data_IF_609470692919
#
_entry.id   IF_609470692919
#
_cell.length_a   1.000
_cell.length_b   1.000
_cell.length_c   1.000
_cell.angle_alpha   90.00
_cell.angle_beta   90.00
_cell.angle_gamma   90.00
#
_symmetry.space_group_name_H-M   'P 1'
#
loop_
_entity.id
_entity.type
_entity.pdbx_description
1 polymer ?
#
# COMPACT_ATOMS: atom_id res chain seq x y z
N UNK A 1 43.22 -39.18 -17.03
CA UNK A 1 42.51 -38.56 -16.34
C UNK A 1 42.63 -36.79 -17.79
N UNK A 2 41.66 -36.35 -18.15
CA UNK A 2 41.41 -35.26 -18.11
C UNK A 2 41.75 -33.71 -17.41
N UNK A 3 42.28 -32.60 -17.37
CA UNK A 3 42.32 -31.61 -16.63
C UNK A 3 41.34 -31.05 -17.10
N UNK A 4 40.37 -30.08 -16.35
CA UNK A 4 39.29 -29.19 -16.81
C UNK A 4 39.14 -28.32 -15.83
N UNK A 5 37.97 -27.47 -16.12
CA UNK A 5 36.99 -26.75 -14.53
C UNK A 5 35.71 -26.78 -15.28
N UNK A 6 34.69 -26.73 -14.49
CA UNK A 6 33.36 -26.98 -14.83
C UNK A 6 33.04 -24.84 -14.35
N UNK A 7 32.08 -24.31 -16.03
CA UNK A 7 32.14 -22.69 -15.11
C UNK A 7 30.52 -22.57 -16.21
N UNK A 8 30.16 -21.51 -15.04
CA UNK A 8 28.46 -21.21 -14.83
C UNK A 8 28.36 -19.84 -14.96
N UNK A 9 27.42 -19.42 -16.42
CA UNK A 9 27.10 -18.14 -16.10
C UNK A 9 26.55 -17.66 -15.08
N UNK A 10 26.50 -16.28 -15.04
CA UNK A 10 25.82 -15.49 -13.82
C UNK A 10 25.95 -16.07 -12.58
N UNK A 11 27.31 -16.95 -11.95
CA UNK A 11 26.95 -16.98 -10.83
C UNK A 11 27.52 -15.95 -10.18
N UNK A 12 27.02 -16.12 -8.55
CA UNK A 12 27.39 -15.33 -7.97
C UNK A 12 28.27 -15.98 -6.46
N UNK A 13 29.14 -15.95 -6.00
CA UNK A 13 30.24 -16.25 -5.12
C UNK A 13 29.83 -15.55 -3.46
N UNK A 14 29.55 -16.19 -2.83
CA UNK A 14 29.74 -15.43 -0.93
C UNK A 14 31.20 -15.70 -0.55
N UNK A 15 31.85 -14.81 0.32
CA UNK A 15 33.33 -14.83 1.22
C UNK A 15 33.78 -15.92 1.04
N UNK A 16 32.94 -16.68 1.59
CA UNK A 16 32.71 -18.84 1.81
C UNK A 16 33.36 -19.78 0.58
N UNK A 17 33.59 -18.99 -0.65
CA UNK A 17 33.23 -19.64 -1.89
C UNK A 17 31.78 -20.55 -2.55
N UNK A 18 31.28 -20.76 -1.45
CA UNK A 18 29.68 -21.33 -2.24
C UNK A 18 29.46 -20.28 -3.32
N UNK A 19 28.60 -21.10 -4.32
CA UNK A 19 28.25 -20.71 -5.14
C UNK A 19 26.42 -20.74 -5.39
N UNK A 20 26.46 -19.72 -6.12
CA UNK A 20 24.92 -19.13 -6.18
C UNK A 20 24.26 -18.99 -7.53
N UNK A 21 23.41 -19.29 -7.89
CA UNK A 21 22.16 -18.86 -9.04
C UNK A 21 21.02 -18.36 -8.83
N UNK A 22 20.34 -17.79 -9.87
CA UNK A 22 18.98 -17.24 -10.26
C UNK A 22 17.99 -18.10 -10.60
N UNK A 23 17.27 -18.71 -9.88
CA UNK A 23 15.97 -19.38 -10.13
C UNK A 23 15.27 -19.03 -11.70
N UNK A 24 14.68 -19.21 -12.59
CA UNK A 24 13.94 -19.51 -13.59
C UNK A 24 15.07 -18.28 -14.99
N UNK A 25 16.68 -18.21 -14.60
CA UNK A 25 17.42 -17.49 -15.23
C UNK A 25 17.83 -18.60 -16.39
N UNK A 26 18.32 -18.29 -17.33
CA UNK A 26 18.52 -19.58 -18.20
C UNK A 26 20.22 -19.28 -17.82
N UNK A 27 20.97 -20.64 -17.53
CA UNK A 27 22.07 -20.71 -17.25
C UNK A 27 23.35 -21.18 -18.08
N UNK A 28 24.10 -21.19 -18.77
CA UNK A 28 24.97 -21.87 -19.42
C UNK A 28 26.02 -22.44 -18.73
N UNK A 29 25.84 -24.09 -18.36
CA UNK A 29 26.87 -24.50 -17.96
C UNK A 29 27.71 -25.46 -19.16
N UNK A 30 29.05 -25.47 -18.55
CA UNK A 30 30.73 -25.55 -19.80
C UNK A 30 31.43 -26.58 -19.16
N UNK A 31 32.13 -27.21 -19.38
CA UNK A 31 33.05 -27.62 -19.24
C UNK A 31 34.75 -27.05 -20.36
N UNK A 32 35.18 -26.37 -19.42
CA UNK A 32 36.83 -25.73 -20.35
C UNK A 32 38.01 -27.40 -19.86
N UNK A 33 38.49 -27.41 -20.46
CA UNK A 33 39.29 -28.50 -21.03
C UNK A 33 40.58 -27.93 -20.90
N UNK A 34 41.69 -28.52 -19.86
CA UNK A 34 43.01 -27.74 -20.31
C UNK A 34 44.06 -28.88 -20.52
N UNK A 35 44.11 -28.39 -21.94
CA UNK A 35 45.12 -28.87 -22.73
C UNK A 35 45.39 -28.14 -24.15
N UNK A 36 47.11 -27.83 -24.17
CA UNK A 36 47.44 -27.05 -25.57
C UNK A 36 46.35 -27.28 -26.65
N UNK A 37 46.66 -26.06 -27.23
CA UNK A 37 45.47 -26.07 -28.54
C UNK A 37 45.53 -26.67 -29.45
N UNK A 38 47.04 -27.61 -29.91
CA UNK A 38 46.98 -28.50 -30.61
C UNK A 38 46.56 -29.59 -30.65
N UNK A 39 46.78 -30.05 -29.25
CA UNK A 39 46.21 -31.48 -28.96
C UNK A 39 44.31 -31.25 -28.65
N UNK A 40 44.02 -30.38 -28.19
CA UNK A 40 42.34 -30.19 -28.72
C UNK A 40 42.04 -30.20 -30.03
N UNK A 41 42.31 -29.35 -30.77
CA UNK A 41 42.02 -29.36 -32.55
C UNK A 41 42.28 -30.96 -33.02
N UNK A 42 43.13 -31.79 -32.75
CA UNK A 42 43.38 -33.27 -32.60
C UNK A 42 42.46 -34.36 -32.12
N UNK A 43 42.03 -33.83 -30.84
CA UNK A 43 41.09 -34.79 -29.54
C UNK A 43 39.46 -34.19 -29.99
N UNK A 44 38.96 -35.82 -30.24
CA UNK A 44 37.44 -35.73 -29.72
C UNK A 44 37.14 -35.77 -28.49
N UNK A 45 36.12 -35.27 -28.02
CA UNK A 45 35.25 -35.61 -27.30
C UNK A 45 33.61 -35.85 -26.53
N UNK A 46 33.47 -36.31 -25.60
CA UNK A 46 32.19 -37.16 -25.39
C UNK A 46 31.51 -36.70 -24.44
N UNK A 47 30.69 -35.69 -23.68
CA UNK A 47 30.29 -35.72 -22.52
C UNK A 47 29.14 -36.29 -22.31
N UNK A 48 28.99 -37.17 -21.08
CA UNK A 48 28.17 -37.69 -20.33
C UNK A 48 27.42 -36.35 -19.09
N UNK A 49 26.30 -35.96 -19.06
CA UNK A 49 25.91 -34.63 -18.01
C UNK A 49 25.11 -35.79 -17.14
N UNK A 50 25.15 -34.77 -15.84
CA UNK A 50 23.98 -35.36 -14.96
C UNK A 50 23.79 -34.14 -14.46
N UNK A 51 22.22 -33.23 -14.51
CA UNK A 51 21.96 -32.15 -13.94
C UNK A 51 20.44 -32.98 -12.84
N UNK A 52 20.48 -32.74 -12.04
CA UNK A 52 19.30 -33.16 -11.24
C UNK A 52 18.70 -34.75 -11.37
N UNK A 53 18.18 -34.98 -12.07
CA UNK A 53 17.47 -36.53 -12.56
C UNK A 53 17.86 -36.74 -13.47
N UNK A 54 18.27 -35.54 -14.86
CA UNK A 54 18.24 -35.88 -16.26
C UNK A 54 19.56 -36.53 -16.57
N UNK A 55 19.69 -37.44 -17.03
CA UNK A 55 21.23 -38.01 -17.84
C UNK A 55 20.85 -38.10 -19.09
N UNK A 56 22.22 -37.56 -19.82
CA UNK A 56 22.10 -37.34 -21.51
C UNK A 56 24.06 -37.47 -21.31
N UNK A 57 24.11 -37.69 -22.92
CA UNK A 57 25.19 -37.63 -23.47
C UNK A 57 24.94 -36.85 -24.74
N UNK A 58 26.26 -36.05 -25.16
CA UNK A 58 26.64 -34.98 -26.21
C UNK A 58 28.24 -34.98 -26.45
N UNK A 59 28.40 -34.45 -27.91
CA UNK A 59 29.54 -33.57 -27.99
C UNK A 59 29.32 -32.41 -27.80
N UNK A 60 29.03 -31.81 -27.47
CA UNK A 60 29.14 -30.46 -26.69
C UNK A 60 29.27 -30.07 -25.76
N UNK A 61 30.56 -29.46 -25.60
CA UNK A 61 31.21 -29.01 -23.81
C UNK A 61 30.36 -28.17 -23.37
N UNK A 62 28.76 -28.01 -23.58
CA UNK A 62 27.93 -27.11 -22.70
C UNK A 62 26.51 -27.18 -23.02
N UNK A 63 25.87 -26.76 -22.03
CA UNK A 63 24.38 -27.31 -21.74
C UNK A 63 23.59 -25.96 -21.55
N UNK A 64 22.46 -25.62 -22.16
CA UNK A 64 21.72 -24.68 -21.36
C UNK A 64 20.73 -25.26 -20.51
N UNK A 65 20.79 -24.49 -19.33
CA UNK A 65 19.55 -25.21 -18.52
C UNK A 65 19.31 -24.03 -17.81
N UNK A 66 17.75 -24.16 -17.11
CA UNK A 66 17.09 -23.19 -16.42
C UNK A 66 16.36 -24.11 -15.27
N UNK A 67 16.79 -23.53 -14.32
CA UNK A 67 16.85 -24.05 -12.80
C UNK A 67 15.10 -23.64 -12.11
N UNK A 68 14.12 -24.33 -11.95
CA UNK A 68 13.01 -24.49 -11.42
C UNK A 68 12.68 -24.26 -9.99
N UNK A 69 13.44 -24.37 -9.29
CA UNK A 69 13.45 -25.17 -7.83
C UNK A 69 14.35 -24.52 -7.11
N UNK A 70 14.22 -23.65 -5.70
CA UNK A 70 15.58 -22.91 -5.10
C UNK A 70 15.62 -24.08 -4.19
N UNK A 71 17.00 -24.16 -3.96
CA UNK A 71 17.79 -25.10 -3.06
C UNK A 71 19.59 -25.87 -3.48
N UNK A 72 19.52 -26.66 -2.44
CA UNK A 72 21.41 -26.94 -3.38
C UNK A 72 20.92 -28.29 -4.79
N UNK A 73 21.98 -27.72 -5.70
CA UNK A 73 21.47 -28.49 -7.21
C UNK A 73 22.54 -28.97 -7.08
N UNK A 74 23.36 -30.52 -7.40
CA UNK A 74 24.46 -31.21 -7.77
C UNK A 74 24.38 -31.48 -9.03
N UNK A 75 25.38 -30.56 -9.60
CA UNK A 75 25.93 -30.87 -11.60
C UNK A 75 27.28 -31.94 -11.35
N UNK A 76 27.28 -32.83 -12.04
CA UNK A 76 28.01 -33.70 -12.61
C UNK A 76 27.86 -33.94 -14.00
N UNK A 77 29.86 -34.32 -14.60
CA UNK A 77 29.63 -34.37 -15.80
C UNK A 77 31.25 -35.03 -16.46
N UNK A 78 30.84 -36.35 -16.77
CA UNK A 78 31.77 -37.42 -16.86
C UNK A 78 32.26 -36.83 -18.51
N UNK A 79 33.66 -36.80 -18.97
CA UNK A 79 33.92 -36.37 -20.21
C UNK A 79 35.41 -37.30 -20.42
N UNK A 80 35.06 -38.15 -21.86
CA UNK A 80 35.33 -39.00 -22.26
C UNK A 80 36.46 -38.29 -23.87
N UNK A 81 37.63 -38.47 -23.57
CA UNK A 81 38.25 -38.14 -24.70
C UNK A 81 38.91 -38.64 -25.78
N UNK A 82 39.32 -39.38 -26.97
CA UNK A 82 40.30 -40.02 -28.06
C UNK A 82 41.31 -38.82 -27.96
N UNK A 83 42.47 -38.69 -27.46
CA UNK A 83 43.41 -37.78 -27.64
C UNK A 83 44.70 -38.16 -28.08
N UNK A 84 45.21 -37.66 -29.23
CA UNK A 84 46.70 -38.13 -29.83
C UNK A 84 47.80 -38.39 -29.01
N UNK A 85 48.82 -39.26 -29.39
CA UNK A 85 49.85 -39.83 -28.49
C UNK A 85 51.12 -39.65 -28.97
N UNK A 86 51.62 -38.38 -28.96
CA UNK A 86 52.80 -37.69 -30.01
C UNK A 86 54.12 -38.68 -30.20
N UNK A 87 53.91 -40.07 -29.28
CA UNK A 87 55.38 -40.89 -29.97
C UNK A 87 54.62 -41.63 -31.13
N UNK A 88 53.39 -42.18 -31.54
CA UNK A 88 53.40 -42.43 -32.36
C UNK A 88 51.99 -41.18 -32.92
N UNK A 89 52.29 -41.08 -34.37
CA UNK A 89 52.01 -40.33 -35.79
C UNK A 89 50.54 -40.98 -35.87
N UNK A 90 49.96 -41.54 -35.48
CA UNK A 90 48.26 -42.51 -35.66
C UNK A 90 48.06 -43.52 -34.60
N UNK A 91 48.68 -42.61 -33.10
CA UNK A 91 48.75 -43.37 -31.89
C UNK A 91 47.71 -42.60 -31.21
N UNK A 92 46.52 -42.50 -31.11
CA UNK A 92 45.44 -42.53 -30.22
C UNK A 92 45.23 -43.20 -28.84
N UNK A 93 44.64 -42.18 -27.62
CA UNK A 93 44.77 -42.66 -26.11
C UNK A 93 43.55 -42.42 -26.08
N UNK A 94 42.64 -42.86 -25.16
CA UNK A 94 41.24 -42.39 -24.49
C UNK A 94 41.96 -42.08 -23.04
N UNK A 95 41.24 -41.10 -22.71
CA UNK A 95 41.74 -40.73 -21.55
C UNK A 95 39.80 -39.99 -21.02
N UNK A 96 39.85 -40.18 -19.68
CA UNK A 96 38.66 -39.66 -18.83
C UNK A 96 39.03 -38.69 -18.10
N UNK A 97 37.84 -38.15 -17.53
CA UNK A 97 37.64 -36.87 -16.71
C UNK A 97 36.74 -37.02 -16.03
N UNK A 98 36.46 -36.24 -14.93
CA UNK A 98 35.46 -36.45 -14.41
C UNK A 98 35.47 -34.86 -13.16
N UNK A 99 34.14 -33.95 -13.19
CA UNK A 99 33.89 -32.73 -12.75
C UNK A 99 32.48 -32.95 -11.78
N UNK A 100 32.45 -32.41 -11.00
CA UNK A 100 30.68 -32.09 -10.47
C UNK A 100 31.45 -31.06 -9.17
N UNK A 101 30.06 -30.41 -9.12
CA UNK A 101 30.24 -28.95 -8.41
C UNK A 101 29.12 -28.83 -7.88
N UNK A 102 28.71 -28.51 -6.18
CA UNK A 102 27.23 -28.26 -5.85
C UNK A 102 27.05 -26.61 -5.64
N UNK A 103 26.05 -26.07 -6.66
CA UNK A 103 25.61 -24.83 -6.53
C UNK A 103 23.72 -24.89 -5.55
N UNK A 104 23.86 -23.48 -5.19
CA UNK A 104 22.58 -23.10 -4.34
C UNK A 104 21.73 -22.15 -5.40
N UNK A 105 20.73 -22.97 -6.10
CA UNK A 105 19.49 -21.92 -6.79
C UNK A 105 19.01 -21.41 -5.70
N UNK A 106 18.51 -19.94 -5.91
CA UNK A 106 18.25 -18.71 -4.86
C UNK A 106 17.35 -17.92 -6.13
N UNK A 107 15.90 -17.82 -5.01
CA UNK A 107 14.77 -17.14 -5.84
C UNK A 107 15.06 -15.65 -5.93
N UNK A 108 14.94 -15.02 -6.80
CA UNK A 108 15.76 -13.92 -6.43
C UNK A 108 14.47 -13.05 -5.92
N UNK A 109 14.76 -11.84 -5.59
CA UNK A 109 13.70 -10.41 -4.40
C UNK A 109 13.49 -9.78 -5.58
N UNK A 110 11.94 -9.70 -6.32
CA UNK A 110 11.35 -9.01 -7.26
C UNK A 110 10.20 -7.95 -6.69
N UNK A 111 9.70 -8.11 -5.70
CA UNK A 111 9.04 -7.40 -5.31
C UNK A 111 9.05 -7.43 -3.32
N UNK A 112 8.73 -5.95 -3.01
CA UNK A 112 8.26 -6.21 -1.51
C UNK A 112 7.37 -5.62 -1.10
N UNK A 113 6.36 -5.96 -0.33
CA UNK A 113 5.17 -5.67 0.10
C UNK A 113 5.46 -5.35 1.47
N UNK A 114 4.54 -4.43 1.65
CA UNK A 114 4.34 -3.27 3.17
C UNK A 114 3.06 -3.52 3.58
N UNK A 115 2.79 -4.01 4.67
CA UNK A 115 1.88 -4.12 5.57
C UNK A 115 1.43 -2.72 6.29
N UNK A 116 0.73 -2.51 7.01
CA UNK A 116 0.89 -1.28 8.18
C UNK A 116 0.09 0.16 7.65
N UNK A 117 0.03 0.74 8.88
CA UNK A 117 -0.54 1.75 8.69
C UNK A 117 0.54 3.61 8.86
N UNK A 118 0.09 4.29 7.62
CA UNK A 118 1.33 5.42 7.58
C UNK A 118 0.94 6.71 7.63
N UNK A 119 -0.19 6.78 7.96
CA UNK A 119 -1.05 8.18 8.68
C UNK A 119 -1.07 7.76 9.99
N UNK A 120 -0.21 8.52 10.55
CA UNK A 120 -0.18 8.27 12.14
C UNK A 120 -0.87 9.23 12.95
N UNK A 121 -1.20 9.55 14.07
CA UNK A 121 -1.61 10.59 14.99
C UNK A 121 -0.40 10.42 15.81
N UNK A 122 0.17 11.95 16.57
CA UNK A 122 0.97 12.44 16.67
C UNK A 122 1.32 11.27 18.19
N UNK A 123 2.19 10.62 18.95
CA UNK A 123 2.01 10.03 19.63
C UNK A 123 1.96 8.66 19.61
N UNK A 124 1.40 8.25 18.38
CA UNK A 124 1.57 6.60 17.62
C UNK A 124 3.06 6.21 17.34
N UNK A 125 3.03 4.37 17.04
CA UNK A 125 3.98 4.03 16.62
C UNK A 125 3.88 3.36 15.47
N UNK A 126 4.98 3.57 14.62
CA UNK A 126 5.03 3.37 12.84
C UNK A 126 5.33 1.88 13.50
N UNK A 127 4.20 1.00 13.23
CA UNK A 127 4.36 -0.66 13.10
C UNK A 127 3.88 -1.21 11.53
N UNK A 128 5.16 -1.11 10.74
CA UNK A 128 5.04 -2.05 9.63
C UNK A 128 5.62 -3.35 9.60
N UNK A 129 5.06 -4.28 8.98
CA UNK A 129 5.07 -5.61 8.52
C UNK A 129 5.79 -5.65 6.77
N UNK A 130 7.04 -5.68 6.61
CA UNK A 130 7.28 -5.82 5.59
C UNK A 130 7.76 -7.23 4.62
N UNK A 131 6.98 -7.42 3.91
CA UNK A 131 7.38 -8.86 3.43
C UNK A 131 7.66 -9.03 1.82
N UNK A 132 8.38 -9.87 1.04
CA UNK A 132 8.66 -10.09 0.13
C UNK A 132 9.12 -12.13 -0.49
N UNK A 133 8.93 -11.36 -1.74
CA UNK A 133 8.83 -12.45 -2.52
C UNK A 133 10.41 -13.33 -3.01
N UNK A 134 11.29 -13.52 -2.09
CA UNK A 134 12.75 -14.30 -2.74
C UNK A 134 12.89 -15.08 -1.86
N UNK A 135 14.10 -15.77 -1.96
CA UNK A 135 14.71 -17.21 -0.93
C UNK A 135 15.82 -16.56 0.20
N UNK A 136 15.44 -16.94 1.39
CA UNK A 136 16.64 -16.47 2.34
C UNK A 136 17.70 -17.48 2.04
N UNK A 137 18.66 -17.06 2.86
CA UNK A 137 18.38 -15.60 4.27
C UNK A 137 18.68 -14.17 3.22
N UNK A 138 18.13 -12.87 3.64
CA UNK A 138 18.00 -11.87 3.89
C UNK A 138 18.97 -10.98 4.32
N UNK A 139 19.39 -9.54 4.15
CA UNK A 139 20.02 -9.17 4.38
C UNK A 139 19.22 -7.65 3.97
N UNK A 140 18.92 -6.78 5.18
CA UNK A 140 17.96 -5.62 5.31
C UNK A 140 18.21 -5.06 6.25
N UNK A 141 17.84 -3.56 5.79
CA UNK A 141 17.68 -2.59 6.85
C UNK A 141 17.05 -1.19 5.88
N UNK A 142 16.94 0.04 7.29
CA UNK A 142 16.21 0.76 6.56
C UNK A 142 16.60 2.32 7.53
N UNK A 143 15.95 3.56 6.89
CA UNK A 143 15.95 4.69 7.55
C UNK A 143 14.97 5.44 7.40
N UNK A 144 15.39 6.68 8.23
CA UNK A 144 14.25 7.74 8.25
C UNK A 144 14.77 8.68 7.61
N UNK A 145 14.51 9.25 6.27
CA UNK A 145 14.96 10.73 5.24
C UNK A 145 14.03 11.65 5.81
N UNK A 146 15.08 13.02 5.78
CA UNK A 146 13.66 14.27 5.87
C UNK A 146 13.45 14.49 4.39
N UNK A 147 12.26 15.33 4.67
CA UNK A 147 11.73 15.78 3.56
C UNK A 147 12.34 15.88 2.19
N UNK A 148 13.44 16.71 2.56
CA UNK A 148 14.06 17.81 1.49
C UNK A 148 15.51 17.45 1.16
N UNK A 149 15.85 15.81 1.66
CA UNK A 149 16.47 15.18 1.02
C UNK A 149 16.72 14.18 -0.39
N UNK A 150 16.85 14.79 -1.11
CA UNK A 150 17.00 13.49 -2.75
C UNK A 150 17.12 12.40 -2.11
N UNK A 151 16.96 10.78 -2.50
CA UNK A 151 17.51 9.64 -1.68
C UNK A 151 18.71 9.13 -2.27
N UNK A 152 19.15 9.69 -2.94
CA UNK A 152 20.34 9.21 -4.42
C UNK A 152 21.57 8.80 -3.27
N UNK A 153 21.53 8.56 -1.63
CA UNK A 153 22.66 8.36 -1.04
C UNK A 153 22.12 7.31 0.15
N UNK A 154 21.53 6.98 0.20
CA UNK A 154 20.79 5.90 1.14
C UNK A 154 21.70 4.84 1.04
N UNK A 155 22.14 4.24 2.37
CA UNK A 155 23.54 3.90 2.55
C UNK A 155 23.28 2.85 3.99
N UNK A 156 22.96 1.41 3.86
CA UNK A 156 22.94 0.88 4.86
C UNK A 156 24.37 1.22 6.30
N UNK A 157 24.46 1.52 6.87
CA UNK A 157 25.58 1.31 8.27
C UNK A 157 25.36 -0.09 8.79
N UNK A 158 24.13 -0.51 8.91
CA UNK A 158 23.47 -1.33 9.88
C UNK A 158 22.81 -2.15 9.41
N UNK A 159 22.92 -3.65 9.06
CA UNK A 159 22.46 -4.51 8.21
C UNK A 159 22.37 -5.83 8.41
N UNK A 160 21.33 -6.20 9.05
CA UNK A 160 20.52 -7.24 9.80
C UNK A 160 20.23 -8.33 8.70
N UNK A 161 20.51 -9.14 9.02
CA UNK A 161 20.25 -10.73 8.44
C UNK A 161 18.90 -11.66 8.88
N UNK A 162 18.08 -11.81 7.82
CA UNK A 162 17.05 -12.99 8.81
C UNK A 162 16.88 -14.17 7.60
N UNK A 163 16.39 -15.32 8.72
CA UNK A 163 16.44 -16.66 7.60
C UNK A 163 15.18 -16.54 6.80
N UNK A 164 14.39 -15.59 6.76
CA UNK A 164 13.26 -15.48 6.09
C UNK A 164 12.32 -14.14 5.55
N UNK A 165 12.22 -13.59 4.78
CA UNK A 165 11.79 -12.45 3.95
C UNK A 165 10.47 -11.70 4.83
N UNK A 166 10.31 -11.82 5.81
CA UNK A 166 9.53 -11.17 6.90
C UNK A 166 10.31 -10.67 7.76
N UNK A 167 10.47 -9.09 8.33
CA UNK A 167 10.35 -8.25 9.49
C UNK A 167 9.69 -7.16 9.39
N UNK A 168 9.45 -6.59 10.84
CA UNK A 168 8.77 -5.71 11.32
C UNK A 168 9.74 -4.60 11.39
N UNK A 169 8.86 -3.53 10.92
CA UNK A 169 9.50 -2.41 11.09
C UNK A 169 8.89 -1.11 12.66
N UNK A 170 9.49 -0.96 13.46
CA UNK A 170 8.73 -0.39 14.61
C UNK A 170 9.59 1.01 14.97
N UNK A 171 8.81 2.11 14.88
CA UNK A 171 9.60 3.33 14.97
C UNK A 171 8.66 4.54 15.33
N UNK A 172 9.15 5.15 16.42
CA UNK A 172 8.69 6.59 17.01
C UNK A 172 9.30 7.69 16.66
N UNK A 173 8.39 8.65 16.39
CA UNK A 173 8.19 9.57 15.59
C UNK A 173 7.96 10.69 16.65
N UNK A 174 9.01 12.02 17.16
CA UNK A 174 8.67 13.02 17.75
C UNK A 174 7.85 14.41 17.19
N UNK A 175 8.23 14.35 16.31
CA UNK A 175 7.57 15.73 15.84
C UNK A 175 6.52 15.41 14.57
N UNK A 176 5.77 15.99 14.78
CA UNK A 176 4.72 16.35 13.48
C UNK A 176 5.10 16.75 12.12
N UNK A 177 4.46 15.61 10.84
CA UNK A 177 4.99 16.22 9.16
C UNK A 177 5.08 14.42 8.56
N UNK A 178 5.69 14.95 7.44
CA UNK A 178 6.13 14.34 6.50
C UNK A 178 7.39 13.40 6.24
N UNK A 179 7.34 12.48 6.50
CA UNK A 179 8.96 11.73 6.27
C UNK A 179 8.74 10.45 5.55
N UNK A 180 10.09 10.65 5.09
CA UNK A 180 10.41 9.16 3.88
C UNK A 180 10.99 8.09 4.56
N UNK A 181 10.64 6.74 4.47
CA UNK A 181 10.91 5.56 4.86
C UNK A 181 11.69 4.83 3.50
N UNK A 182 13.12 5.03 3.68
CA UNK A 182 14.10 4.13 2.97
C UNK A 182 14.24 2.23 3.21
N UNK A 183 13.99 1.54 2.19
CA UNK A 183 13.76 -0.06 3.03
C UNK A 183 14.73 -0.07 1.76
N UNK A 184 16.11 -0.76 2.27
CA UNK A 184 16.74 -2.02 1.32
C UNK A 184 16.85 -3.47 1.88
N UNK A 185 16.30 -4.12 0.84
CA UNK A 185 16.54 -5.93 0.96
C UNK A 185 17.42 -6.76 0.10
N UNK A 186 18.12 -7.20 0.32
CA UNK A 186 19.13 -7.72 -0.34
C UNK A 186 19.10 -9.30 -0.33
N UNK A 187 18.93 -10.29 -1.05
CA UNK A 187 19.41 -11.60 -1.43
C UNK A 187 20.86 -11.61 -1.73
N UNK A 188 21.47 -12.56 -1.82
CA UNK A 188 22.78 -12.92 -2.21
C UNK A 188 23.16 -12.70 -4.18
N UNK A 189 21.53 -12.84 -4.60
CA UNK A 189 21.10 -13.05 -6.32
C UNK A 189 20.90 -11.24 -6.55
N UNK A 190 20.24 -11.12 -5.29
CA UNK A 190 19.38 -9.56 -5.82
C UNK A 190 19.01 -8.63 -4.77
N UNK A 191 19.51 -7.35 -4.95
CA UNK A 191 19.28 -5.92 -3.69
C UNK A 191 18.21 -5.26 -4.75
N UNK A 192 17.75 -4.72 -3.50
CA UNK A 192 15.89 -4.06 -4.20
C UNK A 192 15.77 -3.08 -3.12
N UNK A 193 15.49 -1.83 -3.58
CA UNK A 193 15.47 -0.60 -2.71
C UNK A 193 14.25 -0.16 -2.68
N UNK A 194 13.20 0.28 -1.89
CA UNK A 194 11.97 0.95 -1.63
C UNK A 194 12.04 1.80 -0.89
N UNK A 195 11.31 3.14 -1.10
CA UNK A 195 10.87 4.31 -0.64
C UNK A 195 9.15 4.20 0.13
N UNK A 196 8.59 4.74 0.94
CA UNK A 196 7.19 4.74 1.05
C UNK A 196 7.53 6.76 2.05
N UNK A 197 6.44 7.25 2.20
CA UNK A 197 6.19 8.23 3.15
C UNK A 197 5.44 7.99 3.94
N UNK A 198 5.67 8.21 4.94
CA UNK A 198 5.05 8.29 6.03
C UNK A 198 4.37 10.05 6.97
N UNK A 199 3.46 10.29 7.05
CA UNK A 199 2.28 11.31 7.25
C UNK A 199 2.20 10.87 9.00
N UNK A 200 2.39 12.17 9.77
CA UNK A 200 2.42 12.18 11.19
C UNK A 200 1.21 13.49 11.63
N UNK A 201 -0.07 13.50 11.40
CA UNK A 201 -0.88 14.40 11.57
C UNK A 201 -1.02 15.02 13.17
N UNK A 202 -1.16 16.47 13.85
CA UNK A 202 -1.28 16.43 15.05
C UNK A 202 -2.76 17.04 15.44
N UNK A 203 -3.44 16.21 16.27
CA UNK A 203 -4.88 16.28 16.63
C UNK A 203 -4.93 17.51 17.50
N UNK A 204 -5.23 18.27 16.74
CA UNK A 204 -5.57 19.87 17.07
C UNK A 204 -6.62 20.16 18.23
N UNK A 205 -6.57 19.71 19.13
CA UNK A 205 -7.51 19.79 20.77
C UNK A 205 -7.96 21.19 20.91
N UNK A 206 -7.38 22.09 19.98
CA UNK A 206 -8.02 23.41 20.42
C UNK A 206 -9.33 23.48 19.64
N UNK A 207 -10.24 23.54 20.75
CA UNK A 207 -12.05 23.79 20.31
C UNK A 207 -11.85 25.10 19.48
N UNK A 208 -12.80 25.13 18.35
CA UNK A 208 -12.30 26.11 17.11
C UNK A 208 -13.51 27.14 17.99
N UNK A 209 -12.81 28.50 18.10
CA UNK A 209 -13.75 29.67 18.60
C UNK A 209 -15.25 29.93 18.46
N UNK A 210 -15.67 29.30 17.44
CA UNK A 210 -17.00 28.72 16.95
C UNK A 210 -18.19 28.50 17.74
N UNK A 211 -17.33 27.51 18.75
CA UNK A 211 -17.90 26.59 19.68
C UNK A 211 -18.19 27.80 21.33
N UNK A 212 -17.24 28.78 21.28
CA UNK A 212 -17.60 29.02 22.21
C UNK A 212 -18.21 30.65 21.77
N UNK A 213 -18.08 31.02 21.02
CA UNK A 213 -18.51 32.25 20.57
C UNK A 213 -20.03 32.51 20.28
N UNK A 214 -20.26 31.14 19.51
CA UNK A 214 -22.21 31.37 18.86
C UNK A 214 -23.09 31.36 20.37
N UNK A 215 -22.77 30.08 21.50
CA UNK A 215 -23.71 30.63 22.43
C UNK A 215 -23.87 31.94 22.98
N UNK A 216 -22.77 32.29 23.62
CA UNK A 216 -22.14 34.05 23.90
C UNK A 216 -23.13 35.11 23.31
N UNK A 217 -22.69 34.90 21.91
CA UNK A 217 -23.15 35.96 21.03
C UNK A 217 -25.15 35.61 21.07
N UNK A 218 -25.37 34.77 21.16
CA UNK A 218 -27.10 34.12 21.14
C UNK A 218 -27.46 34.86 22.22
N UNK A 219 -26.81 34.66 23.68
CA UNK A 219 -27.12 34.59 24.99
C UNK A 219 -27.70 36.03 25.16
N UNK A 220 -26.29 37.00 24.67
CA UNK A 220 -26.84 38.50 24.56
C UNK A 220 -27.20 39.18 24.18
N UNK A 221 -28.05 38.50 22.10
CA UNK A 221 -28.94 38.97 21.98
C UNK A 221 -30.11 38.61 22.16
N UNK A 222 -30.35 37.37 22.74
CA UNK A 222 -31.89 37.21 23.62
C UNK A 222 -32.46 38.80 24.45
N UNK A 223 -30.88 38.69 25.32
CA UNK A 223 -31.38 39.91 26.36
C UNK A 223 -31.57 41.10 25.94
N UNK A 224 -31.43 41.46 24.77
CA UNK A 224 -31.41 42.90 24.03
C UNK A 224 -32.52 42.66 23.52
N UNK A 225 -33.60 41.37 22.82
CA UNK A 225 -34.93 41.41 22.29
C UNK A 225 -35.99 41.29 24.12
N UNK A 226 -35.46 41.09 25.00
CA UNK A 226 -36.27 41.17 26.51
C UNK A 226 -35.85 42.35 26.75
N UNK A 227 -35.13 43.07 26.52
CA UNK A 227 -34.70 44.48 27.34
C UNK A 227 -35.80 45.46 26.37
N UNK A 228 -35.37 45.38 24.47
CA UNK A 228 -36.47 45.61 23.98
C UNK A 228 -37.96 45.49 23.92
N UNK A 229 -38.29 44.70 24.25
CA UNK A 229 -39.33 44.28 24.41
C UNK A 229 -40.57 44.90 25.72
N UNK A 230 -39.56 44.82 27.20
CA UNK A 230 -39.75 45.06 28.17
C UNK A 230 -40.25 47.31 27.59
N UNK A 231 -39.25 47.62 27.11
CA UNK A 231 -39.73 48.97 26.91
C UNK A 231 -40.72 49.33 26.56
N UNK A 232 -40.86 48.67 25.24
CA UNK A 232 -41.89 48.74 24.10
C UNK A 232 -43.24 48.58 24.53
N UNK A 233 -43.15 47.66 25.46
CA UNK A 233 -44.83 47.55 26.49
C UNK A 233 -44.87 48.78 27.17
N UNK A 234 -44.13 49.33 28.11
CA UNK A 234 -44.48 49.98 28.98
C UNK A 234 -44.87 51.33 28.51
N UNK A 235 -43.60 52.09 27.21
CA UNK A 235 -44.25 53.02 26.26
C UNK A 235 -45.75 53.07 25.75
N UNK A 236 -46.28 51.62 25.59
CA UNK A 236 -47.23 51.54 24.77
C UNK A 236 -48.34 51.08 25.85
N UNK A 237 -48.14 51.21 26.93
CA UNK A 237 -49.65 51.47 28.22
C UNK A 237 -49.15 52.66 29.07
N UNK A 238 -48.66 53.70 28.61
CA UNK A 238 -48.54 55.24 29.51
C UNK A 238 -49.77 55.81 28.26
N UNK A 239 -49.69 55.40 27.32
CA UNK A 239 -50.65 56.25 26.42
C UNK A 239 -52.36 56.44 26.21
N UNK A 240 -52.34 55.33 27.35
CA UNK A 240 -53.72 55.54 27.24
C UNK A 240 -54.79 56.46 28.39
N UNK A 241 -54.84 57.54 27.53
CA UNK A 241 -56.38 58.66 28.57
C UNK A 241 -57.28 58.47 27.86
N UNK A 242 -58.15 58.50 28.45
CA UNK A 242 -59.18 58.40 27.49
C UNK A 242 -60.15 59.49 27.36
N UNK A 243 -60.80 59.11 25.75
CA UNK A 243 -61.77 59.93 25.05
C UNK A 243 -62.72 59.19 24.64
N UNK A 244 -64.10 60.19 24.91
CA UNK A 244 -65.66 59.41 24.96
C UNK A 244 -66.20 58.81 23.74
N UNK A 245 -67.30 57.85 23.61
CA UNK A 245 -67.72 57.15 22.84
C UNK A 245 -68.42 58.27 22.14
N UNK A 246 -68.69 58.18 20.68
CA UNK A 246 -69.42 58.55 19.78
C UNK A 246 -70.23 57.60 19.21
N UNK A 247 -71.61 57.96 19.46
CA UNK A 247 -72.78 56.78 19.10
C UNK A 247 -73.54 57.82 17.68
N UNK A 248 -73.24 56.19 16.63
CA UNK A 248 -73.54 56.80 15.53
C UNK A 248 -74.61 55.52 15.03
N UNK A 249 -76.01 55.46 14.56
CA UNK A 249 -76.76 54.54 14.82
C UNK A 249 -77.25 54.69 13.07
N UNK A 250 -77.89 53.41 12.92
CA UNK A 250 -78.37 52.95 11.34
C UNK A 250 -77.40 53.63 10.06
N UNK A 251 -77.45 52.63 8.95
CA UNK A 251 -78.26 51.18 8.75
C UNK A 251 -77.88 51.07 7.06
N UNK A 252 -78.17 49.52 7.14
CA UNK A 252 -78.50 49.06 5.68
C UNK A 252 -76.89 49.05 4.89
N UNK A 253 -76.80 47.63 4.78
CA UNK A 253 -77.11 46.90 3.31
C UNK A 253 -75.74 45.85 2.60
N UNK A 254 -75.71 44.86 2.47
CA UNK A 254 -75.15 44.15 1.53
C UNK A 254 -73.72 44.20 0.83
N UNK A 255 -73.14 43.46 0.96
CA UNK A 255 -72.61 42.48 0.45
C UNK A 255 -71.03 42.98 -0.30
N UNK A 256 -69.81 42.28 0.70
CA UNK A 256 -68.71 42.02 0.04
C UNK A 256 -67.48 41.19 1.02
N UNK A 257 -67.56 40.21 0.84
CA UNK A 257 -66.17 39.66 2.41
C UNK A 257 -64.97 39.49 1.82
N UNK A 258 -64.67 40.38 2.79
CA UNK A 258 -63.22 39.99 2.75
C UNK A 258 -62.29 40.02 3.80
N UNK A 259 -62.66 38.76 3.97
CA UNK A 259 -61.53 38.14 5.56
C UNK A 259 -59.95 38.46 5.20
N UNK A 260 -59.92 39.65 6.17
CA UNK A 260 -57.96 40.33 6.55
C UNK A 260 -57.71 38.76 7.52
N UNK A 261 -57.30 37.76 6.54
CA UNK A 261 -56.02 37.16 6.80
C UNK A 261 -55.36 37.74 8.53
N UNK A 262 -55.08 36.98 9.53
CA UNK A 262 -54.50 37.91 10.73
C UNK A 262 -53.12 37.17 10.51
N UNK A 263 -51.91 38.07 11.23
CA UNK A 263 -50.49 38.26 11.01
C UNK A 263 -49.91 36.90 11.59
N UNK A 264 -50.68 35.80 12.27
CA UNK A 264 -50.57 34.95 13.20
C UNK A 264 -50.47 34.01 12.42
N UNK A 265 -51.77 33.57 11.37
CA UNK A 265 -51.60 32.43 10.26
C UNK A 265 -50.65 32.63 9.39
N UNK A 266 -50.00 33.77 9.06
CA UNK A 266 -48.87 34.29 7.84
C UNK A 266 -47.56 33.27 8.61
N UNK A 267 -47.49 33.69 10.10
CA UNK A 267 -46.53 33.22 10.70
C UNK A 267 -46.33 31.98 11.00
N UNK A 268 -47.13 31.35 11.56
CA UNK A 268 -47.77 29.81 11.34
C UNK A 268 -47.13 29.04 10.03
N UNK A 269 -47.89 29.49 9.39
CA UNK A 269 -47.16 28.85 7.91
C UNK A 269 -45.56 28.65 7.45
N UNK A 270 -44.95 30.34 7.97
CA UNK A 270 -43.64 29.87 7.78
C UNK A 270 -42.80 29.56 8.68
N UNK A 271 -43.49 29.09 9.78
CA UNK A 271 -42.29 28.20 10.37
C UNK A 271 -42.96 26.76 10.42
N UNK A 272 -44.03 26.23 9.80
CA UNK A 272 -44.15 24.86 9.56
C UNK A 272 -43.33 24.36 8.25
N UNK A 273 -42.87 25.72 7.49
CA UNK A 273 -42.33 25.10 5.98
C UNK A 273 -40.51 25.57 6.74
N UNK A 274 -39.97 26.01 7.49
CA UNK A 274 -39.00 26.29 8.41
C UNK A 274 -38.84 24.66 8.77
N UNK A 275 -39.64 23.78 9.75
CA UNK A 275 -39.61 22.76 10.80
C UNK A 275 -39.16 20.95 9.17
N UNK A 276 -40.41 21.56 8.35
CA UNK A 276 -40.03 20.38 7.64
C UNK A 276 -38.85 20.23 6.56
N UNK A 277 -37.95 21.43 6.39
CA UNK A 277 -36.82 21.81 5.77
C UNK A 277 -35.58 20.97 6.39
N UNK A 278 -35.85 20.45 7.92
CA UNK A 278 -34.50 20.03 8.53
C UNK A 278 -34.67 18.69 8.72
N UNK A 279 -35.92 17.55 8.12
CA UNK A 279 -36.04 16.82 8.20
C UNK A 279 -35.78 15.30 6.79
N UNK A 280 -35.02 16.42 5.92
CA UNK A 280 -34.67 15.62 4.51
C UNK A 280 -33.32 15.70 4.49
N UNK A 281 -32.08 15.94 5.21
CA UNK A 281 -30.75 15.38 5.38
C UNK A 281 -30.20 14.53 6.22
N UNK A 282 -30.78 13.58 6.41
CA UNK A 282 -30.24 12.78 6.89
C UNK A 282 -30.41 11.22 6.69
N UNK A 283 -29.84 9.86 6.21
CA UNK A 283 -30.00 8.83 5.59
C UNK A 283 -30.16 9.13 4.23
N UNK A 284 -28.84 8.42 3.51
CA UNK A 284 -29.02 7.87 1.65
C UNK A 284 -28.68 6.14 2.35
N UNK A 285 -29.19 5.62 1.97
CA UNK A 285 -28.76 4.24 2.03
C UNK A 285 -29.88 3.21 1.32
N UNK A 286 -30.02 2.78 0.05
CA UNK A 286 -30.69 1.36 -0.04
C UNK A 286 -31.59 1.40 -0.20
N UNK A 287 -32.20 0.31 -1.37
CA UNK A 287 -33.74 -0.65 -1.08
C UNK A 287 -34.99 0.24 -1.90
N UNK A 288 -34.68 -0.84 -3.12
CA UNK A 288 -35.98 -0.73 -4.14
C UNK A 288 -37.27 -1.50 -3.25
N UNK A 289 -37.92 -1.30 -3.88
CA UNK A 289 -39.92 -2.15 -3.94
C UNK A 289 -40.82 -1.19 -4.11
N UNK A 290 -41.49 -1.84 -4.70
CA UNK A 290 -42.81 -0.99 -5.35
C UNK A 290 -44.13 -2.06 -4.40
N UNK A 291 -45.03 -1.02 -3.00
CA UNK A 291 -46.13 -1.75 -2.91
C UNK A 291 -47.46 -0.76 -3.13
N UNK A 292 -48.50 -1.75 -3.67
CA UNK A 292 -49.43 -0.89 -4.07
C UNK A 292 -50.85 -1.11 -2.53
N UNK A 293 -51.58 -1.12 -2.62
CA UNK A 293 -53.10 -0.75 -2.17
C UNK A 293 -53.04 -0.38 -0.49
N UNK A 294 -54.29 0.00 -0.22
CA UNK A 294 -55.77 0.30 -0.77
C UNK A 294 -56.69 0.98 0.26
N UNK A 295 -57.18 1.83 -0.15
CA UNK A 295 -58.88 2.08 0.34
C UNK A 295 -59.40 1.88 1.40
N UNK A 296 -59.95 2.44 2.37
CA UNK A 296 -61.74 2.25 2.71
C UNK A 296 -62.30 2.79 3.97
N UNK A 297 -62.77 3.58 4.64
CA UNK A 297 -63.89 4.12 4.98
C UNK A 297 -63.60 3.95 6.87
N UNK A 298 -64.38 4.62 7.91
CA UNK A 298 -65.27 5.46 7.82
C UNK A 298 -65.19 6.16 9.27
N UNK A 299 -65.77 8.06 9.35
CA UNK A 299 -66.94 8.50 8.42
C UNK A 299 -67.95 8.75 9.97
N UNK A 300 -68.79 9.45 9.26
CA UNK A 300 -69.89 10.03 10.38
C UNK A 300 -69.76 11.39 11.76
N UNK A 301 -70.16 12.49 11.74
CA UNK A 301 -71.89 12.63 12.00
C UNK A 301 -71.86 13.97 11.58
N UNK A 302 -73.22 14.38 11.25
CA UNK A 302 -74.06 15.71 10.98
C UNK A 302 -73.89 16.77 10.30
#
# INVERSE_FOLDING_TARGET
YIPGTLNFTGIVQNKNGRKFLQTGSVTNISVQIHYPRLVLQESEFAYSWTIEEDHFTTDQSYKLHTFTDAGPHLIRVAVVGRIPFYPDKNGYRYKWGYFGDEITIKDPIVHINISGNTYLEHGQLLDLDISCNGSGPVDYCWKILPPTKNSSNFSCSDVVTSTECSFPILYYFRDSGNYQLAIHVNNLITSLEREIEVHIYDVSLRPELSTVIIPVVCSVLVVLIIATAVVLHMRRHSNYDIETADFDFMQVDESSAVIAETSWEVMRRSLLHLVQLRCLCYSSEGGSANVNYGTILVGVEK
#
